data_IF_873882861808
#
_entry.id   IF_873882861808
#
_cell.length_a   1.000
_cell.length_b   1.000
_cell.length_c   1.000
_cell.angle_alpha   90.00
_cell.angle_beta   90.00
_cell.angle_gamma   90.00
#
_symmetry.space_group_name_H-M   'P 1'
#
loop_
_entity.id
_entity.type
_entity.pdbx_description
1 polymer ?
#
# COMPACT_ATOMS: atom_id res chain seq x y z
N UNK A 1 5.80 -17.39 -9.33
CA UNK A 1 6.74 -16.39 -8.41
C UNK A 1 6.53 -15.90 -7.24
N UNK A 2 7.24 -16.46 -6.35
CA UNK A 2 7.30 -15.51 -5.03
C UNK A 2 8.10 -14.60 -4.98
N UNK A 3 7.36 -13.24 -5.19
CA UNK A 3 7.96 -11.89 -4.65
C UNK A 3 9.04 -11.36 -3.83
N UNK A 4 9.94 -11.67 -3.64
CA UNK A 4 10.70 -11.21 -2.79
C UNK A 4 10.34 -9.97 -1.74
N UNK A 5 10.07 -10.45 -0.94
CA UNK A 5 9.99 -9.41 0.14
C UNK A 5 10.88 -8.28 0.11
N UNK A 6 10.28 -6.90 -0.15
CA UNK A 6 11.50 -6.02 0.28
C UNK A 6 12.34 -5.92 1.36
N UNK A 7 13.67 -5.47 0.67
CA UNK A 7 15.07 -5.50 1.89
C UNK A 7 14.86 -4.74 3.06
N UNK A 8 13.69 -3.86 3.15
CA UNK A 8 13.37 -3.25 4.28
C UNK A 8 12.63 -3.87 5.46
N UNK A 9 11.99 -4.93 4.90
CA UNK A 9 11.33 -5.87 6.07
C UNK A 9 11.49 -6.51 6.93
N UNK A 10 12.95 -6.63 6.13
CA UNK A 10 14.25 -7.62 7.32
C UNK A 10 14.68 -6.61 8.56
N UNK A 11 14.89 -5.08 8.24
CA UNK A 11 15.41 -3.98 9.02
C UNK A 11 14.18 -3.65 10.37
N UNK A 12 12.93 -3.71 9.71
CA UNK A 12 11.76 -3.23 10.44
C UNK A 12 11.39 -4.14 11.61
N UNK A 13 11.89 -5.77 11.03
CA UNK A 13 11.90 -7.09 12.02
C UNK A 13 12.57 -6.65 12.84
N UNK A 14 13.98 -6.29 12.56
CA UNK A 14 14.82 -6.10 13.69
C UNK A 14 15.11 -5.03 14.93
N UNK A 15 14.31 -3.84 14.31
CA UNK A 15 14.05 -2.66 14.99
C UNK A 15 13.30 -2.97 15.82
N UNK A 16 11.80 -3.95 15.62
CA UNK A 16 10.65 -4.45 16.62
C UNK A 16 10.91 -5.06 17.17
N UNK A 17 11.72 -6.08 17.06
CA UNK A 17 12.14 -7.38 18.41
C UNK A 17 13.59 -6.65 19.18
N UNK A 18 13.94 -5.73 19.12
CA UNK A 18 15.15 -4.72 19.69
C UNK A 18 14.41 -3.86 21.28
N UNK A 19 13.22 -3.13 20.41
CA UNK A 19 12.02 -2.17 20.84
C UNK A 19 11.43 -2.89 21.95
N UNK A 20 10.62 -3.73 21.21
CA UNK A 20 9.11 -4.39 21.89
C UNK A 20 9.49 -6.37 21.74
N UNK A 21 10.45 -6.42 23.06
CA UNK A 21 10.91 -8.11 23.29
C UNK A 21 9.31 -9.07 23.49
N UNK A 22 8.75 -8.22 24.14
CA UNK A 22 7.71 -9.25 24.67
C UNK A 22 6.75 -9.01 23.96
N UNK A 23 6.41 -8.73 22.12
CA UNK A 23 5.64 -8.56 21.59
C UNK A 23 5.99 -9.63 20.61
N UNK A 24 4.49 -10.25 20.07
CA UNK A 24 4.46 -11.60 18.88
C UNK A 24 4.38 -10.48 17.88
N UNK A 25 5.82 -10.26 17.06
CA UNK A 25 5.57 -9.86 15.82
C UNK A 25 4.96 -10.95 14.47
N UNK A 26 3.63 -10.59 14.34
CA UNK A 26 2.95 -11.58 13.16
C UNK A 26 3.24 -10.52 11.69
N UNK A 27 4.28 -11.02 11.12
CA UNK A 27 3.97 -10.37 9.28
C UNK A 27 3.15 -10.54 8.69
N UNK A 28 2.29 -9.11 8.11
CA UNK A 28 0.78 -9.06 7.51
C UNK A 28 0.74 -10.20 6.42
N UNK A 29 -0.20 -11.42 6.26
CA UNK A 29 -0.32 -12.04 5.00
C UNK A 29 -1.15 -11.13 3.88
N UNK A 30 -1.36 -9.94 3.97
CA UNK A 30 -1.41 -8.90 3.18
C UNK A 30 -0.72 -9.29 1.47
N UNK A 31 -1.65 -10.66 1.02
CA UNK A 31 -1.27 -10.00 -0.68
C UNK A 31 -1.80 -9.27 -1.33
N UNK A 32 -0.97 -8.19 -1.53
CA UNK A 32 -1.48 -7.19 -2.62
C UNK A 32 -1.71 -8.05 -4.48
N UNK A 33 -3.12 -8.97 -3.78
CA UNK A 33 -3.69 -9.27 -5.38
C UNK A 33 -3.95 -8.38 -6.23
N UNK A 34 -2.48 -8.00 -6.90
CA UNK A 34 -2.90 -7.02 -7.84
C UNK A 34 -1.30 -7.01 -8.65
N UNK A 35 -1.53 -7.38 -10.06
CA UNK A 35 -0.06 -7.72 -10.86
C UNK A 35 0.64 -6.14 -11.12
N UNK A 36 1.73 -5.67 -11.59
CA UNK A 36 2.32 -4.73 -11.84
C UNK A 36 1.86 -3.68 -12.88
N UNK A 37 1.21 -4.46 -13.65
CA UNK A 37 -0.02 -3.98 -14.60
C UNK A 37 -1.14 -3.24 -14.49
N UNK A 38 -1.77 -3.98 -13.05
CA UNK A 38 -2.98 -3.59 -12.73
C UNK A 38 -2.86 -2.08 -11.88
N UNK A 39 -1.61 -2.30 -10.95
CA UNK A 39 -1.18 -1.32 -9.92
C UNK A 39 -0.88 -0.34 -11.15
N UNK A 40 -0.15 -0.25 -12.11
CA UNK A 40 0.00 1.01 -13.20
C UNK A 40 -1.63 1.73 -13.62
N UNK A 41 -2.16 0.62 -14.46
CA UNK A 41 -3.59 1.22 -14.52
C UNK A 41 -4.78 1.67 -13.62
N UNK A 42 -3.95 1.48 -12.25
CA UNK A 42 -4.77 2.36 -11.00
C UNK A 42 -4.03 3.55 -11.29
N UNK A 43 -2.68 3.80 -11.10
CA UNK A 43 -1.93 4.68 -11.26
C UNK A 43 -2.10 5.87 -12.48
N UNK A 44 -2.61 5.31 -13.44
CA UNK A 44 -2.91 6.00 -14.78
C UNK A 44 -4.18 6.73 -14.86
N UNK A 45 -4.92 6.03 -14.06
CA UNK A 45 -6.67 6.63 -13.83
C UNK A 45 -6.67 7.11 -12.92
N UNK A 46 -5.03 7.59 -12.04
CA UNK A 46 -5.47 8.76 -11.04
C UNK A 46 -4.69 10.12 -11.23
N UNK A 47 -4.19 10.10 -12.13
CA UNK A 47 -3.88 11.16 -13.24
C UNK A 47 -4.93 12.12 -14.00
N UNK A 48 -5.19 11.16 -14.90
CA UNK A 48 -5.94 11.58 -16.04
C UNK A 48 -7.02 11.76 -15.22
N UNK A 49 -7.90 12.13 -14.13
CA UNK A 49 -9.19 12.40 -13.46
C UNK A 49 -9.41 13.91 -13.90
N UNK A 50 -10.64 14.13 -13.98
CA UNK A 50 -10.87 15.61 -14.25
C UNK A 50 -10.90 16.03 -12.35
N UNK A 51 -10.30 17.58 -13.19
CA UNK A 51 -10.19 18.31 -11.52
C UNK A 51 -11.49 18.61 -10.59
N UNK A 52 -11.89 17.21 -9.51
CA UNK A 52 -12.61 17.44 -8.65
C UNK A 52 -11.81 18.21 -7.34
N UNK A 53 -12.99 19.14 -7.16
CA UNK A 53 -12.83 19.64 -5.90
C UNK A 53 -13.66 19.39 -4.83
N UNK A 54 -13.42 19.60 -3.40
CA UNK A 54 -14.47 19.36 -2.47
C UNK A 54 -15.53 19.53 -2.48
N UNK A 55 -16.21 20.92 -2.93
CA UNK A 55 -17.51 21.26 -3.44
C UNK A 55 -18.13 20.50 -4.25
N UNK A 56 -17.14 19.84 -5.34
CA UNK A 56 -17.88 18.85 -6.02
C UNK A 56 -18.11 17.88 -5.63
N UNK A 57 -17.20 17.17 -5.13
CA UNK A 57 -17.50 15.71 -3.94
C UNK A 57 -18.94 15.74 -3.05
N UNK A 58 -18.68 17.59 -2.72
CA UNK A 58 -20.24 17.29 -1.66
C UNK A 58 -21.34 17.42 -2.02
N UNK A 59 -21.29 17.96 -3.57
CA UNK A 59 -22.66 18.05 -4.21
C UNK A 59 -22.70 16.99 -4.86
N UNK A 60 -22.23 15.82 -5.09
CA UNK A 60 -22.27 14.94 -5.93
C UNK A 60 -22.77 15.12 -8.07
N UNK A 61 -21.68 16.51 -8.06
CA UNK A 61 -21.76 16.79 -9.71
C UNK A 61 -20.97 16.14 -10.39
N UNK A 62 -21.47 14.67 -10.51
CA UNK A 62 -20.62 13.81 -11.46
C UNK A 62 -21.30 13.82 -12.76
#
# INVERSE_FOLDING_TARGET
>A
MARTPSPFVEKYRKALKEAFPAIKIIVGTHQVKTTPQEYRDKIKKLFCQDRKTMVDVILKKD
#
